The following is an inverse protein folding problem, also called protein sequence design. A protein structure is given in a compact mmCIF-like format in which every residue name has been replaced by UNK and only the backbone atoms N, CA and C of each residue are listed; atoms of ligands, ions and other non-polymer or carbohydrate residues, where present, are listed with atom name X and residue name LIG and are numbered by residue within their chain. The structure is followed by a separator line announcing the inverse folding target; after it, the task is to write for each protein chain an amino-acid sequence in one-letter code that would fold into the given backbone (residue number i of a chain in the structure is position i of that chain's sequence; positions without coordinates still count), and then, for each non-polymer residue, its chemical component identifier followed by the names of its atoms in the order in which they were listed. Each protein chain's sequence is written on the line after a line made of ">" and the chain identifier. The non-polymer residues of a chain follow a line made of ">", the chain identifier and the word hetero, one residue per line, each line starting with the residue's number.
data_IF_703464186366
#
_entry.id   IF_703464186366
#
_cell.length_a   1.000
_cell.length_b   1.000
_cell.length_c   1.000
_cell.angle_alpha   90.00
_cell.angle_beta   90.00
_cell.angle_gamma   90.00
#
_symmetry.space_group_name_H-M   'P 1'
#
loop_
_entity.id
_entity.type
_entity.pdbx_description
1 polymer ?
#
# COMPACT_ATOMS: atom_id res chain seq x y z
N UNK A 1 -10.13 28.80 -15.19
CA UNK A 1 -9.37 27.42 -14.94
C UNK A 1 -8.56 27.51 -14.08
N UNK A 2 -8.18 28.32 -13.13
CA UNK A 2 -7.40 28.29 -12.03
C UNK A 2 -8.30 27.30 -10.72
N UNK A 3 -9.92 27.16 -10.56
CA UNK A 3 -10.32 26.30 -9.54
C UNK A 3 -9.81 25.04 -9.77
N UNK A 4 -9.64 24.69 -10.87
CA UNK A 4 -9.61 22.74 -11.47
C UNK A 4 -8.04 22.13 -10.65
N UNK A 5 -7.41 23.33 -10.90
CA UNK A 5 -5.79 22.55 -10.99
C UNK A 5 -5.66 23.12 -9.36
N UNK A 6 -6.44 23.92 -8.60
CA UNK A 6 -6.03 23.68 -7.39
C UNK A 6 -6.90 22.69 -6.76
N UNK A 7 -7.88 22.22 -7.28
CA UNK A 7 -9.06 20.92 -6.92
C UNK A 7 -8.11 19.38 -6.61
N UNK A 8 -7.42 19.43 -7.80
CA UNK A 8 -6.44 18.40 -8.65
C UNK A 8 -5.03 18.25 -7.71
N UNK A 9 -4.63 19.30 -7.13
CA UNK A 9 -3.46 19.37 -6.27
C UNK A 9 -3.79 18.52 -4.73
N UNK A 10 -4.87 19.31 -4.86
CA UNK A 10 -5.25 18.81 -3.12
C UNK A 10 -5.73 17.70 -3.16
N UNK A 11 -6.24 16.84 -4.56
CA UNK A 11 -7.11 15.62 -4.36
C UNK A 11 -6.04 14.54 -4.56
N UNK A 12 -5.07 15.10 -5.32
CA UNK A 12 -3.96 14.04 -5.12
C UNK A 12 -2.99 14.49 -3.86
N UNK A 13 -2.87 15.18 -3.26
CA UNK A 13 -2.45 15.44 -1.75
C UNK A 13 -3.19 14.79 -0.58
N UNK A 14 -4.36 14.73 -0.62
CA UNK A 14 -5.23 13.80 0.35
C UNK A 14 -4.95 12.52 0.45
N UNK A 15 -4.77 11.85 -0.90
CA UNK A 15 -4.35 10.16 -1.01
C UNK A 15 -2.81 9.65 -0.52
N UNK A 16 -1.90 10.40 -1.23
CA UNK A 16 -0.62 10.52 -0.72
C UNK A 16 -0.52 10.24 0.96
N UNK A 17 -1.53 11.61 1.67
CA UNK A 17 -1.20 12.00 2.98
C UNK A 17 -1.88 10.65 4.04
N UNK A 18 -3.09 10.29 3.25
CA UNK A 18 -3.79 9.32 4.27
C UNK A 18 -2.77 7.77 3.83
N UNK A 19 -2.07 7.54 2.59
CA UNK A 19 -1.38 6.01 2.68
C UNK A 19 -0.06 6.17 3.28
N UNK A 20 0.70 7.58 3.15
CA UNK A 20 1.67 8.04 3.81
C UNK A 20 1.58 7.55 5.47
N UNK A 21 0.73 8.68 6.07
CA UNK A 21 -0.19 8.41 7.47
C UNK A 21 -0.64 7.11 8.27
N UNK A 22 -1.36 6.33 7.11
CA UNK A 22 -2.04 4.99 7.07
C UNK A 22 -1.70 4.08 5.95
N UNK A 23 -0.41 3.58 6.20
CA UNK A 23 -0.24 2.75 5.08
C UNK A 23 -0.91 1.29 4.87
N UNK A 24 -1.79 0.67 6.19
CA UNK A 24 -2.43 -0.34 6.36
C UNK A 24 -3.90 -0.05 5.53
N UNK A 25 -4.13 0.76 5.38
CA UNK A 25 -4.93 1.31 4.47
C UNK A 25 -5.04 0.84 3.19
N UNK A 26 -3.99 1.13 2.55
CA UNK A 26 -3.63 0.00 0.70
C UNK A 26 -4.53 -0.95 0.38
N UNK A 27 -4.16 -2.31 1.36
CA UNK A 27 -5.56 -3.17 1.08
C UNK A 27 -7.29 -2.92 0.71
N UNK A 28 -7.36 -1.83 1.57
CA UNK A 28 -8.81 -1.78 1.26
C UNK A 28 -9.00 -0.47 -0.48
N UNK A 29 -8.30 0.30 -0.57
CA UNK A 29 -8.18 1.13 -1.22
C UNK A 29 -7.85 0.32 -3.04
N UNK A 30 -7.00 -0.86 -2.58
CA UNK A 30 -6.85 -1.74 -3.76
C UNK A 30 -8.12 -2.67 -4.48
N UNK A 31 -8.88 -3.20 -2.93
CA UNK A 31 -9.72 -3.85 -3.25
C UNK A 31 -11.10 -3.17 -3.85
N UNK A 32 -11.02 -2.07 -3.41
CA UNK A 32 -12.18 -1.36 -3.83
C UNK A 32 -12.25 -0.34 -5.08
N UNK A 33 -10.91 0.01 -5.88
CA UNK A 33 -10.62 0.39 -6.72
C UNK A 33 -10.84 -0.34 -8.19
N UNK A 34 -10.48 -2.01 -7.72
CA UNK A 34 -10.00 -2.96 -8.55
C UNK A 34 -11.23 -3.61 -9.23
N UNK A 35 -12.52 -3.69 -7.74
CA UNK A 35 -13.67 -4.10 -7.99
C UNK A 35 -14.69 -3.22 -8.41
N UNK A 36 -14.03 -2.04 -8.84
CA UNK A 36 -15.38 -0.88 -9.18
C UNK A 36 -16.08 -0.45 -7.90
N UNK A 37 -16.14 -1.27 -6.74
CA UNK A 37 -17.38 -0.96 -5.75
C UNK A 37 -17.12 -2.53 -5.25
N UNK A 38 -17.20 -2.50 -3.57
CA UNK A 38 -17.61 -3.62 -2.76
C UNK A 38 -18.33 -3.61 -1.87
N UNK A 39 -18.83 -4.44 -1.50
CA UNK A 39 -19.23 -4.87 -0.12
C UNK A 39 -18.66 -5.28 0.91
N UNK A 40 -19.39 -4.21 2.28
CA UNK A 40 -18.29 -4.64 3.47
C UNK A 40 -18.27 -6.91 3.55
N UNK A 41 -18.83 -7.34 3.09
CA UNK A 41 -18.80 -8.84 3.43
C UNK A 41 -17.71 -9.29 2.61
N UNK A 42 -17.83 -8.66 1.09
CA UNK A 42 -16.76 -9.34 0.33
C UNK A 42 -15.59 -8.95 0.63
N UNK A 43 -15.26 -7.38 1.14
CA UNK A 43 -13.84 -6.84 1.64
C UNK A 43 -13.69 -8.08 2.87
N UNK A 44 -14.18 -8.46 3.65
CA UNK A 44 -14.03 -9.52 5.05
C UNK A 44 -13.65 -10.42 4.09
N UNK A 45 -14.21 -11.31 3.45
CA UNK A 45 -13.71 -12.44 3.04
C UNK A 45 -12.53 -12.71 2.15
N UNK A 46 -12.09 -11.62 1.07
CA UNK A 46 -11.00 -11.03 0.21
C UNK A 46 -9.91 -11.12 1.10
N UNK A 47 -9.96 -10.15 2.19
CA UNK A 47 -8.62 -9.77 3.12
C UNK A 47 -8.67 -11.13 4.36
N UNK A 48 -9.70 -11.72 4.76
CA UNK A 48 -9.76 -12.74 5.56
C UNK A 48 -9.47 -12.00 7.04
N UNK A 49 -10.01 -10.74 7.23
CA UNK A 49 -9.99 -10.12 8.23
C UNK A 49 -11.55 -9.96 9.50
N UNK A 50 -10.88 -9.46 10.98
CA UNK A 50 -12.47 -9.39 11.40
C UNK A 50 -13.37 -8.11 10.67
N UNK A 51 -14.70 -8.47 11.33
CA UNK A 51 -15.41 -7.18 10.20
C UNK A 51 -14.93 -5.79 11.10
N UNK A 52 -14.27 -6.08 11.95
CA UNK A 52 -14.36 -4.81 13.08
C UNK A 52 -13.13 -3.76 12.58
N UNK A 53 -12.11 -4.35 12.10
CA UNK A 53 -11.22 -4.20 11.57
C UNK A 53 -11.05 -3.60 9.82
N UNK A 54 -11.94 -4.08 9.32
CA UNK A 54 -12.53 -3.64 7.59
C UNK A 54 -13.75 -2.56 8.03
N UNK A 55 -14.68 -2.72 9.53
CA UNK A 55 -15.69 -1.41 9.45
C UNK A 55 -14.70 -0.01 9.52
N UNK A 56 -13.28 -0.12 10.67
CA UNK A 56 -12.23 0.73 10.71
C UNK A 56 -11.66 1.23 9.74
N UNK A 57 -11.26 0.65 8.73
CA UNK A 57 -10.78 0.60 7.68
C UNK A 57 -11.83 1.55 6.64
N UNK A 58 -12.87 1.28 6.30
CA UNK A 58 -13.78 1.69 5.50
C UNK A 58 -14.39 3.34 6.25
N UNK A 59 -14.46 3.46 7.28
CA UNK A 59 -14.11 4.78 8.32
C UNK A 59 -13.35 5.68 7.69
N UNK A 60 -12.18 4.98 8.03
CA UNK A 60 -10.73 6.32 7.81
C UNK A 60 -11.10 6.75 5.80
N UNK A 61 -11.40 6.10 5.25
CA UNK A 61 -11.67 5.54 3.98
C UNK A 61 -12.26 6.36 3.64
N UNK A 62 -13.82 7.06 3.95
CA UNK A 62 -15.05 7.81 3.95
C UNK A 62 -15.06 9.16 4.75
N UNK A 63 -14.28 8.84 5.99
CA UNK A 63 -13.80 10.22 6.81
C UNK A 63 -13.16 11.15 5.99
N UNK A 64 -11.86 10.50 5.32
CA UNK A 64 -10.94 11.52 4.30
C UNK A 64 -11.64 11.67 2.81
N UNK A 65 -12.48 11.35 2.30
CA UNK A 65 -13.60 11.56 1.19
C UNK A 65 -13.16 10.80 -0.01
N UNK A 66 -12.24 9.90 0.53
CA UNK A 66 -11.85 9.13 -0.62
C UNK A 66 -11.90 7.75 -0.77
N UNK A 67 -13.28 7.19 -0.01
CA UNK A 67 -14.28 6.30 -0.38
C UNK A 67 -15.87 6.77 -0.05
N UNK A 68 -16.47 6.91 -1.46
CA UNK A 68 -18.24 6.82 -0.58
C UNK A 68 -19.05 5.67 -0.63
N UNK A 69 -19.85 5.98 0.22
CA UNK A 69 -20.90 4.59 0.09
C UNK A 69 -22.25 4.85 -1.01
N UNK A 70 -22.41 4.06 -1.88
CA UNK A 70 -23.47 3.82 -2.68
C UNK A 70 -24.22 2.52 -2.35
N UNK A 71 -25.35 2.67 -1.71
CA UNK A 71 -26.79 1.82 -1.39
C UNK A 71 -25.43 1.05 -0.25
N UNK A 72 -25.20 -0.35 -0.56
CA UNK A 72 -24.70 -1.31 0.09
C UNK A 72 -23.23 -0.96 -0.57
N UNK A 73 -22.57 -0.51 -1.41
CA UNK A 73 -21.25 -0.78 -1.70
C UNK A 73 -20.35 0.62 -1.56
N UNK A 74 -18.91 0.05 -0.96
CA UNK A 74 -18.40 1.44 -0.76
C UNK A 74 -17.23 1.17 -2.37
N UNK A 75 -17.09 2.88 -2.50
CA UNK A 75 -16.26 3.24 -3.71
C UNK A 75 -15.51 4.34 -3.89
N UNK A 76 -14.48 3.90 -4.87
CA UNK A 76 -13.64 5.23 -4.92
C UNK A 76 -14.64 6.42 -5.36
N UNK A 77 -14.20 7.72 -4.33
CA UNK A 77 -14.95 8.85 -4.77
C UNK A 77 -14.61 9.56 -6.21
N UNK A 78 -14.98 9.81 -7.26
CA UNK A 78 -15.04 10.50 -8.46
C UNK A 78 -13.43 11.51 -8.43
N UNK A 79 -13.55 12.34 -7.45
CA UNK A 79 -12.35 13.54 -7.72
C UNK A 79 -11.35 12.82 -7.23
N UNK A 80 -11.10 11.10 -6.47
CA UNK A 80 -9.71 10.56 -6.61
C UNK A 80 -9.39 9.65 -6.99
N UNK A 81 -10.37 8.87 -8.43
CA UNK A 81 -10.32 7.82 -9.50
C UNK A 81 -8.58 8.00 -10.38
N UNK A 82 -8.88 9.05 -10.88
CA UNK A 82 -7.57 9.41 -11.82
C UNK A 82 -6.42 9.00 -10.59
N UNK A 83 -6.16 9.73 -9.72
CA UNK A 83 -5.02 9.72 -9.09
C UNK A 83 -5.01 8.56 -8.17
N UNK A 84 -5.54 7.66 -7.59
CA UNK A 84 -5.44 6.37 -7.39
C UNK A 84 -5.06 5.52 -9.23
N UNK A 85 -5.71 5.48 -10.34
CA UNK A 85 -5.80 4.82 -11.18
C UNK A 85 -3.92 4.60 -11.39
N UNK A 86 -3.52 5.47 -10.96
CA UNK A 86 -2.10 5.75 -11.48
C UNK A 86 -1.26 5.12 -10.17
N UNK A 87 -1.91 5.38 -9.31
CA UNK A 87 -0.84 4.54 -8.14
C UNK A 87 -1.27 2.74 -8.16
N UNK A 88 -2.13 2.36 -8.61
CA UNK A 88 -2.64 1.10 -8.44
C UNK A 88 -1.79 0.14 -9.80
N UNK A 89 -2.00 0.83 -10.95
CA UNK A 89 -0.80 1.10 -12.18
C UNK A 89 0.73 0.54 -11.51
N UNK A 90 0.98 1.85 -10.55
CA UNK A 90 2.37 1.06 -9.52
C UNK A 90 2.48 0.50 -9.07
N UNK A 91 0.85 -0.71 -8.19
CA UNK A 91 1.48 -1.68 -6.87
C UNK A 91 1.37 -2.84 -7.56
N UNK A 92 2.39 -3.57 -6.85
CA UNK A 92 2.52 -4.73 -6.58
C UNK A 92 1.84 -5.38 -5.46
N UNK A 93 1.26 -6.75 -5.84
CA UNK A 93 0.08 -7.25 -4.72
C UNK A 93 0.94 -8.82 -5.16
N UNK A 94 1.25 -9.50 -3.78
CA UNK A 94 1.49 -10.84 -3.97
C UNK A 94 0.13 -11.54 -2.69
N UNK A 95 -0.37 -12.00 -3.22
CA UNK A 95 -1.68 -12.93 -2.36
C UNK A 95 -1.84 -11.34 -1.01
N UNK A 96 -1.70 -11.29 -0.21
CA UNK A 96 -1.67 -10.36 1.21
C UNK A 96 -0.47 -9.50 1.35
N UNK A 97 0.46 -9.24 0.55
CA UNK A 97 1.01 -8.32 0.35
C UNK A 97 0.78 -7.23 -0.79
N UNK A 98 0.70 -6.00 -0.26
CA UNK A 98 0.45 -5.14 -1.13
C UNK A 98 1.99 -3.61 -0.80
N UNK A 99 2.09 -3.66 -2.13
CA UNK A 99 3.37 -2.29 -2.17
C UNK A 99 2.77 -1.43 -2.90
N UNK A 100 3.07 -0.17 -2.93
CA UNK A 100 3.14 1.03 -3.39
C UNK A 100 4.69 1.62 -3.20
N UNK A 101 4.94 2.71 -4.17
CA UNK A 101 5.87 3.26 -5.01
C UNK A 101 5.55 4.97 -4.50
N UNK A 102 5.47 5.98 -3.35
CA UNK A 102 5.34 7.19 -3.60
C UNK A 102 6.76 7.60 -3.15
N UNK A 103 7.07 8.53 -4.10
CA UNK A 103 8.44 9.43 -4.25
C UNK A 103 10.09 8.38 -3.91
N UNK A 104 10.20 8.15 -3.32
CA UNK A 104 11.85 7.89 -2.70
C UNK A 104 11.56 6.13 -1.99
N UNK A 105 9.91 6.56 -1.46
CA UNK A 105 9.83 5.48 -0.63
C UNK A 105 8.55 4.46 -1.18
N UNK A 106 9.05 3.09 -0.52
CA UNK A 106 7.88 2.03 -0.59
C UNK A 106 7.17 1.58 1.00
N UNK A 107 5.77 1.93 0.70
CA UNK A 107 4.50 2.06 1.27
C UNK A 107 4.54 0.12 1.26
N UNK A 108 4.21 -0.55 2.14
CA UNK A 108 4.30 -2.43 1.91
C UNK A 108 2.89 -2.24 3.06
N UNK A 109 1.92 -3.05 2.98
CA UNK A 109 0.91 -3.05 4.00
C UNK A 109 0.52 -4.87 3.38
N UNK A 110 0.87 -5.36 4.82
CA UNK A 110 0.94 -6.89 5.09
C UNK A 110 -0.84 -7.61 5.70
N UNK A 111 -1.61 -7.91 4.93
CA UNK A 111 -2.49 -8.20 5.44
C UNK A 111 -2.36 -10.16 5.86
N UNK A 112 -2.43 -9.77 7.42
CA UNK A 112 -2.75 -11.03 8.46
C UNK A 112 -3.66 -11.44 8.68
N UNK A 113 -4.40 -12.48 9.07
CA UNK A 113 -5.97 -12.60 10.17
C UNK A 113 -6.31 -11.96 11.00
N UNK A 114 -5.71 -11.62 11.45
CA UNK A 114 -6.58 -10.11 12.95
C UNK A 114 -5.72 -9.14 12.61
N UNK A 115 -5.14 -8.70 12.34
CA UNK A 115 -4.54 -6.97 11.55
C UNK A 115 -3.82 -6.99 10.48
N UNK A 116 -3.30 -5.60 9.57
CA UNK A 116 -2.98 -5.71 8.76
C UNK A 116 -1.52 -4.68 9.18
N UNK A 117 -0.57 -5.16 8.95
CA UNK A 117 0.91 -4.83 9.44
C UNK A 117 1.07 -3.59 8.38
N UNK A 118 1.90 -2.80 8.52
CA UNK A 118 2.31 -1.48 7.79
C UNK A 118 3.58 -1.09 8.03
N UNK A 119 4.71 -0.64 6.73
CA UNK A 119 5.78 -0.16 7.02
C UNK A 119 6.19 0.33 5.84
N UNK A 120 7.43 1.24 6.09
CA UNK A 120 8.11 2.25 4.67
C UNK A 120 9.31 1.20 4.89
N UNK A 121 10.02 1.67 3.10
CA UNK A 121 11.03 1.16 3.08
C UNK A 121 11.77 2.34 2.04
N UNK A 122 12.61 3.12 2.52
CA UNK A 122 13.44 4.49 1.50
C UNK A 122 13.96 3.37 0.23
N UNK A 123 13.71 3.71 -1.03
CA UNK A 123 14.24 3.46 -1.88
C UNK A 123 15.78 3.42 -2.09
N UNK A 124 16.97 4.02 -1.35
CA UNK A 124 17.78 3.95 -1.14
C UNK A 124 18.43 2.47 -0.51
N UNK A 125 17.49 2.04 0.44
CA UNK A 125 17.62 1.09 1.32
C UNK A 125 17.31 -0.17 0.25
N UNK A 126 16.59 0.12 -0.71
CA UNK A 126 16.49 -1.39 -1.60
C UNK A 126 17.54 -1.31 -2.54
N UNK A 127 17.82 -0.37 -3.00
CA UNK A 127 19.12 -0.31 -4.10
C UNK A 127 20.29 -0.73 -3.68
N UNK A 128 20.78 -0.59 -2.24
CA UNK A 128 22.05 -1.16 -1.45
C UNK A 128 21.58 -3.00 -1.68
N UNK A 129 21.07 -3.74 -1.94
CA UNK A 129 20.53 -4.73 -2.48
C UNK A 129 20.59 -5.15 -3.73
N UNK A 130 20.05 -4.47 -4.44
CA UNK A 130 20.23 -5.13 -6.02
C UNK A 130 21.08 -5.62 -7.18
N UNK A 131 22.46 -4.58 -6.31
CA UNK A 131 23.60 -5.33 -7.14
C UNK A 131 24.18 -6.53 -5.72
N UNK A 132 23.73 -7.29 -5.09
CA UNK A 132 24.58 -8.07 -4.15
C UNK A 132 24.31 -9.27 -4.53
N UNK A 133 25.00 -10.32 -4.65
CA UNK A 133 24.59 -12.00 -4.50
C UNK A 133 24.04 -11.92 -2.86
N UNK A 134 22.60 -12.59 -3.12
CA UNK A 134 21.80 -12.06 -1.75
C UNK A 134 21.96 -13.98 -1.48
N UNK A 135 22.06 -14.67 -2.19
CA UNK A 135 21.75 -16.07 -2.11
C UNK A 135 22.64 -16.72 -0.39
N UNK A 136 22.32 -18.03 0.08
CA UNK A 136 23.02 -18.48 1.27
C UNK A 136 23.39 -17.11 2.29
N UNK A 137 23.06 -16.09 2.26
CA UNK A 137 23.81 -14.93 3.32
C UNK A 137 22.50 -14.91 4.41
N UNK A 138 23.26 -14.54 5.38
CA UNK A 138 22.56 -14.14 6.67
C UNK A 138 22.34 -13.00 6.77
N UNK A 139 20.98 -12.24 7.25
CA UNK A 139 20.40 -11.27 7.29
C UNK A 139 21.33 -9.88 7.92
N UNK A 140 22.26 -11.01 9.00
CA UNK A 140 22.85 -10.05 9.66
C UNK A 140 24.73 -9.91 8.70
N UNK A 141 24.73 -10.95 8.19
CA UNK A 141 25.80 -10.65 7.59
C UNK A 141 25.79 -9.26 5.85
N UNK A 142 24.58 -9.66 5.44
CA UNK A 142 24.33 -8.25 4.81
C UNK A 142 23.94 -7.04 5.11
N UNK A 143 23.25 -6.94 6.66
CA UNK A 143 23.46 -5.82 7.46
C UNK A 143 24.60 -4.88 7.72
N UNK A 144 25.38 -6.18 8.19
CA UNK A 144 27.11 -5.55 8.56
C UNK A 144 27.58 -4.88 7.01
N UNK A 145 27.34 -5.51 6.21
CA UNK A 145 28.21 -4.98 4.64
C UNK A 145 27.40 -3.96 4.17
N UNK A 146 26.26 -3.91 3.97
CA UNK A 146 25.71 -2.27 3.50
C UNK A 146 25.60 -1.74 4.74
N UNK A 147 25.98 -1.56 5.94
CA UNK A 147 25.72 -0.39 7.12
C UNK A 147 24.31 -0.37 7.33
N UNK A 148 23.49 -1.14 7.14
CA UNK A 148 22.16 -0.81 7.70
C UNK A 148 21.39 -1.44 8.82
N UNK A 149 20.65 -0.84 9.47
CA UNK A 149 19.55 -2.02 10.78
C UNK A 149 19.31 -2.70 10.46
N UNK A 150 19.33 -4.28 11.08
CA UNK A 150 18.91 -5.12 10.69
C UNK A 150 17.45 -5.72 10.37
N UNK A 151 16.66 -5.19 10.62
CA UNK A 151 15.03 -4.30 10.77
C UNK A 151 14.98 -4.25 9.73
N UNK A 152 15.51 -2.91 8.76
CA UNK A 152 15.87 -2.58 7.81
C UNK A 152 16.20 -3.10 6.67
N UNK A 153 17.03 -4.00 6.74
CA UNK A 153 17.62 -4.52 5.72
C UNK A 153 16.82 -6.12 5.67
N UNK A 154 15.65 -6.63 6.77
CA UNK A 154 14.79 -7.72 6.51
C UNK A 154 13.40 -7.16 6.24
N UNK A 155 13.25 -6.10 6.05
CA UNK A 155 12.42 -5.33 5.61
C UNK A 155 12.72 -4.98 3.73
N UNK A 156 13.57 -4.46 3.81
CA UNK A 156 13.80 -4.13 2.21
C UNK A 156 14.47 -5.80 1.52
N UNK A 157 14.24 -6.86 2.18
CA UNK A 157 15.16 -7.96 1.61
C UNK A 157 13.74 -8.25 0.82
N UNK A 158 12.49 -8.41 2.00
CA UNK A 158 11.08 -9.25 1.47
C UNK A 158 10.23 -8.36 0.67
N UNK A 159 11.11 -6.44 0.62
CA UNK A 159 10.52 -5.99 -0.33
C UNK A 159 10.87 -6.36 -1.45
N UNK A 160 12.25 -6.72 -1.66
CA UNK A 160 12.69 -7.20 -3.01
C UNK A 160 12.44 -8.01 -3.21
N UNK A 161 12.27 -9.71 -2.47
CA UNK A 161 11.55 -10.84 -2.79
C UNK A 161 10.00 -10.39 -3.71
N UNK A 162 9.13 -9.49 -2.94
CA UNK A 162 8.36 -9.02 -3.56
C UNK A 162 8.00 -8.82 -4.49
N UNK A 163 8.79 -7.29 -5.06
CA UNK A 163 8.92 -6.90 -6.21
C UNK A 163 9.33 -8.18 -7.16
N UNK A 164 10.41 -8.56 -7.14
CA UNK A 164 10.91 -9.76 -8.35
C UNK A 164 9.80 -10.58 -8.69
N UNK A 165 8.52 -10.91 -7.71
CA UNK A 165 7.65 -11.84 -7.89
C UNK A 165 6.32 -11.37 -8.75
N UNK A 166 6.24 -9.47 -8.57
CA UNK A 166 5.31 -8.59 -9.57
C UNK A 166 6.28 -8.60 -10.94
N UNK A 167 7.07 -8.08 -11.37
CA UNK A 167 7.81 -8.01 -12.60
C UNK A 167 8.53 -8.64 -12.94
N UNK A 168 8.18 -10.16 -12.68
CA UNK A 168 8.99 -11.13 -14.11
C UNK A 168 8.59 -11.23 -15.14
#
# INVERSE_FOLDING_TARGET
>A
MDNQARSWDKAKGKVVNILTSRPWLLPFIYHIYSLQGVKLIELKTLLGLKTAVVKRGLWWLIKSGIVEKKGEKYVISQQHTKHLAKLMLAACTTGRRYVVKIGKVYLVAVVRKSRITAYSVPEDALNKLLNRKLENRSIKDIAAEVKMPLKLTARALKLYETLNTCWR
#
